data_IF_048704254255
#
_entry.id   IF_048704254255
#
_cell.length_a   1.000
_cell.length_b   1.000
_cell.length_c   1.000
_cell.angle_alpha   90.00
_cell.angle_beta   90.00
_cell.angle_gamma   90.00
#
_symmetry.space_group_name_H-M   'P 1'
#
loop_
_entity.id
_entity.type
_entity.pdbx_description
1 polymer ?
#
# COMPACT_ATOMS: atom_id res chain seq x y z
N UNK A 1 -39.74 -61.94 55.43
CA UNK A 1 -40.78 -61.34 55.45
C UNK A 1 -41.09 -60.91 53.95
N UNK A 2 -42.39 -61.55 53.72
CA UNK A 2 -42.87 -61.30 52.58
C UNK A 2 -43.91 -60.06 52.44
N UNK A 3 -44.36 -59.33 51.91
CA UNK A 3 -45.50 -58.52 51.41
C UNK A 3 -45.68 -58.40 50.22
N UNK A 4 -46.94 -59.19 49.22
CA UNK A 4 -47.85 -58.61 48.38
C UNK A 4 -47.79 -57.15 47.66
N UNK A 5 -48.37 -57.45 45.97
CA UNK A 5 -48.97 -56.78 45.12
C UNK A 5 -49.64 -55.49 45.17
N UNK A 6 -50.64 -55.03 44.45
CA UNK A 6 -50.56 -54.89 42.70
C UNK A 6 -50.62 -53.82 41.84
N UNK A 7 -50.81 -53.87 40.82
CA UNK A 7 -51.76 -53.09 39.76
C UNK A 7 -51.59 -52.34 38.76
N UNK A 8 -51.83 -52.62 37.46
CA UNK A 8 -52.87 -52.22 36.33
C UNK A 8 -52.30 -51.07 35.49
N UNK A 9 -52.58 -51.04 34.48
CA UNK A 9 -53.07 -51.14 32.81
C UNK A 9 -52.27 -51.36 32.00
N UNK A 10 -53.08 -51.83 30.54
CA UNK A 10 -52.86 -51.64 29.25
C UNK A 10 -53.74 -50.93 28.73
N UNK A 11 -53.29 -49.89 27.75
CA UNK A 11 -54.32 -49.43 26.53
C UNK A 11 -53.57 -49.65 25.53
N UNK A 12 -54.08 -50.63 24.41
CA UNK A 12 -53.52 -50.90 22.91
C UNK A 12 -54.59 -50.03 21.65
N UNK A 13 -53.74 -49.32 20.78
CA UNK A 13 -54.72 -48.86 19.83
C UNK A 13 -53.76 -48.87 18.74
N UNK A 14 -54.36 -50.05 17.54
CA UNK A 14 -53.89 -50.53 16.24
C UNK A 14 -54.73 -49.40 15.87
N UNK A 15 -54.54 -49.02 14.36
CA UNK A 15 -54.73 -47.78 13.37
C UNK A 15 -54.07 -47.99 12.10
N UNK A 16 -54.47 -48.94 11.33
CA UNK A 16 -54.33 -49.06 9.40
C UNK A 16 -53.93 -48.15 8.85
N UNK A 17 -53.05 -49.13 7.86
CA UNK A 17 -52.53 -49.43 6.64
C UNK A 17 -53.36 -48.27 5.41
N UNK A 18 -52.08 -47.28 5.24
CA UNK A 18 -52.44 -48.12 3.44
C UNK A 18 -51.08 -47.94 2.83
N UNK A 19 -50.55 -49.04 2.02
CA UNK A 19 -49.56 -49.10 1.27
C UNK A 19 -49.61 -48.70 -0.02
N UNK A 20 -49.72 -47.82 -0.73
CA UNK A 20 -49.57 -47.89 -2.52
C UNK A 20 -48.50 -47.71 -3.01
N UNK A 21 -48.02 -48.16 -4.11
CA UNK A 21 -46.60 -48.16 -4.76
C UNK A 21 -47.05 -47.48 -6.25
N UNK A 22 -46.35 -46.60 -7.01
CA UNK A 22 -46.01 -46.35 -7.96
C UNK A 22 -44.73 -45.78 -8.27
N UNK A 23 -44.42 -45.60 -9.44
CA UNK A 23 -43.01 -45.81 -10.12
C UNK A 23 -42.24 -44.05 -10.34
N UNK A 24 -41.26 -44.48 -10.09
CA UNK A 24 -40.15 -43.24 -10.63
C UNK A 24 -40.24 -42.03 -10.87
N UNK A 25 -39.72 -41.27 -10.61
CA UNK A 25 -38.64 -40.25 -11.04
C UNK A 25 -37.15 -40.31 -10.24
N UNK A 26 -36.36 -40.52 -10.96
CA UNK A 26 -34.68 -40.49 -11.08
C UNK A 26 -34.29 -38.84 -10.76
N UNK A 27 -34.65 -38.57 -8.98
CA UNK A 27 -33.93 -37.29 -8.78
C UNK A 27 -32.26 -37.18 -9.44
N UNK A 28 -31.75 -36.12 -10.00
CA UNK A 28 -30.35 -36.31 -9.69
C UNK A 28 -29.70 -35.96 -8.28
N UNK A 29 -28.39 -36.33 -8.17
CA UNK A 29 -27.67 -36.40 -6.68
C UNK A 29 -27.92 -34.81 -6.44
N UNK A 30 -28.42 -33.97 -5.67
CA UNK A 30 -28.27 -32.88 -5.12
C UNK A 30 -26.86 -32.29 -5.20
N UNK A 31 -26.76 -31.21 -5.63
CA UNK A 31 -25.51 -30.81 -5.97
C UNK A 31 -25.61 -29.96 -4.80
N UNK A 32 -24.65 -30.70 -3.80
CA UNK A 32 -23.90 -30.42 -2.59
C UNK A 32 -23.47 -29.15 -2.98
N UNK A 33 -24.23 -28.25 -2.02
CA UNK A 33 -23.75 -26.46 -2.24
C UNK A 33 -22.38 -26.15 -2.08
N UNK A 34 -21.57 -25.74 -2.82
CA UNK A 34 -20.79 -24.39 -2.48
C UNK A 34 -19.99 -24.97 -1.20
N UNK A 35 -18.63 -25.04 -0.97
CA UNK A 35 -17.42 -24.96 -0.26
C UNK A 35 -17.81 -23.24 0.63
N UNK A 36 -17.83 -22.94 1.55
CA UNK A 36 -18.01 -21.88 1.92
C UNK A 36 -16.53 -20.91 1.96
N UNK A 37 -16.19 -19.89 1.35
CA UNK A 37 -14.77 -19.42 1.66
C UNK A 37 -14.05 -18.25 2.52
N UNK A 38 -13.38 -18.22 2.82
CA UNK A 38 -12.50 -17.23 3.72
C UNK A 38 -12.41 -15.37 3.20
N UNK A 39 -12.24 -14.72 4.07
CA UNK A 39 -12.86 -13.58 4.46
C UNK A 39 -14.37 -14.49 4.29
N UNK A 40 -15.15 -13.68 5.30
CA UNK A 40 -16.82 -14.06 5.48
C UNK A 40 -17.42 -13.83 4.05
N UNK A 41 -17.65 -14.73 3.13
CA UNK A 41 -18.32 -14.31 1.86
C UNK A 41 -17.28 -14.14 0.42
N UNK A 42 -16.30 -13.80 1.06
CA UNK A 42 -15.48 -13.52 -0.03
C UNK A 42 -14.99 -14.58 -1.23
N UNK A 43 -13.99 -14.34 -2.27
CA UNK A 43 -13.72 -15.17 -3.10
C UNK A 43 -11.72 -15.59 -3.53
N UNK A 44 -11.44 -16.69 -3.67
CA UNK A 44 -9.98 -16.77 -3.99
C UNK A 44 -9.64 -15.59 -4.80
N UNK A 45 -8.30 -15.65 -4.41
CA UNK A 45 -7.97 -14.01 -5.46
C UNK A 45 -6.04 -14.52 -5.90
N UNK A 46 -6.35 -14.58 -7.18
CA UNK A 46 -4.59 -14.48 -7.70
C UNK A 46 -4.09 -13.40 -8.35
N UNK A 47 -5.07 -12.47 -8.40
CA UNK A 47 -4.45 -11.14 -8.94
C UNK A 47 -3.66 -10.20 -8.51
N UNK A 48 -4.14 -10.17 -6.73
CA UNK A 48 -3.75 -8.86 -5.40
C UNK A 48 -1.98 -9.13 -4.62
N UNK A 49 -1.03 -9.61 -5.95
CA UNK A 49 0.10 -10.35 -5.19
C UNK A 49 1.36 -9.12 -4.85
N UNK A 50 0.36 -7.85 -4.56
CA UNK A 50 1.05 -7.32 -3.52
C UNK A 50 0.30 -7.23 -2.31
N UNK A 51 -0.58 -7.70 -2.00
CA UNK A 51 -1.01 -8.82 -0.61
C UNK A 51 -0.44 -9.83 -0.14
N UNK A 52 0.31 -9.24 0.39
CA UNK A 52 1.47 -10.58 0.70
C UNK A 52 1.09 -11.65 2.09
N UNK A 53 1.35 -12.76 1.99
CA UNK A 53 1.11 -13.91 3.13
C UNK A 53 2.45 -14.16 3.80
N UNK A 54 2.40 -13.54 4.94
CA UNK A 54 3.21 -13.52 6.11
C UNK A 54 2.82 -14.89 7.00
N UNK A 55 4.39 -15.28 7.12
CA UNK A 55 4.33 -16.44 8.18
C UNK A 55 5.59 -15.92 9.16
N UNK A 56 5.03 -16.38 10.26
CA UNK A 56 5.78 -16.18 11.29
C UNK A 56 6.57 -17.34 11.51
N UNK A 57 7.68 -18.19 11.80
CA UNK A 57 8.65 -18.85 12.10
C UNK A 57 8.76 -19.18 13.69
N UNK A 58 9.03 -18.15 14.01
CA UNK A 58 8.88 -18.67 15.82
C UNK A 58 7.59 -19.32 16.38
N UNK A 59 6.44 -18.53 16.14
CA UNK A 59 5.31 -19.16 16.39
C UNK A 59 4.20 -20.01 15.85
N UNK A 60 4.43 -20.02 14.90
CA UNK A 60 3.71 -20.82 13.36
C UNK A 60 2.39 -19.76 13.11
N UNK A 61 2.82 -18.80 13.16
CA UNK A 61 1.38 -17.98 12.96
C UNK A 61 0.91 -17.29 11.47
N UNK A 62 0.22 -16.83 10.97
CA UNK A 62 -0.18 -16.71 9.67
C UNK A 62 -0.84 -15.11 9.29
N UNK A 63 -0.37 -14.45 8.70
CA UNK A 63 -0.89 -12.88 8.79
C UNK A 63 -0.55 -12.52 7.69
N UNK A 64 -1.46 -11.26 7.12
CA UNK A 64 -0.73 -10.88 5.37
C UNK A 64 -0.57 -9.42 6.00
N UNK A 65 0.36 -9.07 4.81
CA UNK A 65 0.64 -7.74 4.53
C UNK A 65 0.07 -6.84 3.68
N UNK A 66 0.73 -5.93 3.24
CA UNK A 66 0.93 -5.21 1.90
C UNK A 66 1.73 -4.36 1.41
N UNK A 67 2.50 -5.10 0.28
CA UNK A 67 3.88 -4.34 -0.26
C UNK A 67 3.75 -2.99 -0.50
N UNK A 68 4.10 -2.05 -0.04
CA UNK A 68 3.86 -0.46 -0.12
C UNK A 68 5.20 -0.48 -0.96
N UNK A 69 6.10 -0.42 -1.03
CA UNK A 69 7.52 -0.36 -1.53
C UNK A 69 8.07 -1.34 -1.89
N UNK A 70 9.05 -1.63 -2.93
CA UNK A 70 10.07 -2.90 -3.70
C UNK A 70 10.49 -4.32 -2.36
N UNK A 71 10.67 -3.43 -1.54
CA UNK A 71 10.80 -4.36 0.64
C UNK A 71 10.01 -3.59 1.77
N UNK A 72 9.19 -3.09 1.05
CA UNK A 72 8.41 -2.33 2.53
C UNK A 72 6.90 -2.90 2.27
N UNK A 73 7.22 -3.66 3.78
CA UNK A 73 5.25 -4.68 3.60
C UNK A 73 4.94 -4.06 4.84
N UNK A 74 4.12 -3.58 4.67
CA UNK A 74 3.04 -3.03 6.10
C UNK A 74 1.93 -3.76 6.71
N UNK A 75 1.86 -3.67 7.69
CA UNK A 75 1.32 -5.19 8.38
C UNK A 75 0.59 -4.73 9.95
N UNK A 76 0.00 -5.68 10.79
CA UNK A 76 -0.54 -5.27 12.04
C UNK A 76 0.50 -5.45 13.26
N UNK A 77 0.45 -5.21 13.95
CA UNK A 77 2.08 -4.97 14.62
C UNK A 77 1.60 -6.43 16.00
N UNK A 78 0.60 -7.19 15.81
CA UNK A 78 0.49 -8.04 17.09
C UNK A 78 0.75 -9.44 15.94
N UNK A 79 1.04 -9.38 14.66
CA UNK A 79 1.75 -10.10 13.75
C UNK A 79 3.46 -10.06 14.45
N UNK A 80 4.09 -9.16 14.76
CA UNK A 80 5.15 -9.09 14.84
C UNK A 80 5.41 -8.71 16.60
N UNK A 81 4.49 -8.88 17.35
CA UNK A 81 5.43 -8.54 18.70
C UNK A 81 4.06 -9.50 19.27
N UNK A 82 4.71 -10.08 20.37
CA UNK A 82 3.89 -10.75 21.76
C UNK A 82 3.16 -9.49 22.05
N UNK A 83 1.66 -10.10 22.70
CA UNK A 83 0.88 -9.10 23.56
C UNK A 83 0.76 -9.81 25.30
N UNK A 84 0.51 -8.52 26.29
CA UNK A 84 -0.38 -9.00 27.53
C UNK A 84 -1.38 -8.25 27.75
N UNK A 85 -1.79 -8.81 28.48
CA UNK A 85 -3.55 -8.31 29.82
C UNK A 85 -4.37 -8.21 28.92
N UNK A 86 -4.34 -8.86 28.20
CA UNK A 86 -5.70 -10.04 27.41
C UNK A 86 -6.29 -10.21 28.40
N UNK A 87 -7.89 -10.74 28.12
CA UNK A 87 -9.07 -11.04 29.26
C UNK A 87 -9.74 -12.03 28.60
N UNK A 88 -9.61 -12.79 28.45
CA UNK A 88 -9.73 -14.44 28.00
C UNK A 88 -9.95 -14.24 26.59
N UNK A 89 -8.63 -13.78 26.03
CA UNK A 89 -8.05 -13.64 24.77
C UNK A 89 -9.26 -12.47 23.79
N UNK A 90 -9.74 -11.76 24.71
CA UNK A 90 -10.33 -10.43 23.63
C UNK A 90 -8.96 -9.47 23.95
N UNK A 91 -9.03 -8.54 23.35
CA UNK A 91 -8.19 -6.63 23.06
C UNK A 91 -9.32 -6.35 24.39
N UNK A 92 -8.40 -5.24 25.16
CA UNK A 92 -9.35 -4.40 25.73
C UNK A 92 -8.51 -3.28 25.42
N UNK A 93 -8.69 -2.24 24.80
CA UNK A 93 -7.67 -0.42 24.60
C UNK A 93 -7.29 0.04 26.18
N UNK A 94 -7.93 -0.58 27.49
CA UNK A 94 -6.94 0.19 28.29
C UNK A 94 -6.00 -0.87 28.87
N UNK A 95 -5.96 -2.07 28.63
CA UNK A 95 -5.09 -2.94 29.51
C UNK A 95 -4.30 -3.74 28.37
N UNK A 96 -4.68 -4.05 27.22
CA UNK A 96 -4.06 -5.01 26.34
C UNK A 96 -2.41 -3.83 25.60
N UNK A 97 -1.63 -4.80 25.91
CA UNK A 97 -0.55 -3.97 25.12
C UNK A 97 0.53 -4.67 25.00
N UNK A 98 1.12 -4.33 23.93
CA UNK A 98 2.30 -5.30 23.09
C UNK A 98 3.51 -5.37 24.07
N UNK A 99 4.37 -6.34 23.66
CA UNK A 99 5.60 -6.75 24.66
C UNK A 99 6.63 -7.36 23.98
N UNK A 100 7.13 -8.21 23.95
CA UNK A 100 8.14 -8.45 23.03
C UNK A 100 7.96 -8.37 21.67
N UNK A 101 8.75 -8.14 20.83
CA UNK A 101 9.32 -7.73 18.69
C UNK A 101 9.85 -9.03 18.79
N UNK A 102 9.50 -10.08 17.82
CA UNK A 102 9.43 -10.82 17.37
C UNK A 102 11.38 -10.28 16.31
N UNK A 103 11.99 -11.82 16.19
CA UNK A 103 13.11 -11.69 14.97
C UNK A 103 12.45 -11.04 13.66
N UNK A 104 12.97 -9.98 13.17
CA UNK A 104 12.69 -9.58 12.07
C UNK A 104 13.42 -10.85 10.66
N UNK A 105 14.29 -11.79 10.95
CA UNK A 105 14.55 -12.84 10.49
C UNK A 105 14.04 -14.24 10.27
N UNK A 106 12.69 -14.24 11.08
CA UNK A 106 11.64 -15.49 11.43
C UNK A 106 10.40 -14.72 10.62
N UNK A 107 10.39 -13.89 10.27
CA UNK A 107 9.29 -13.06 9.59
C UNK A 107 9.16 -13.51 8.26
N UNK A 108 9.04 -14.30 7.30
CA UNK A 108 8.60 -14.73 6.20
C UNK A 108 7.29 -13.72 5.07
N UNK A 109 7.69 -13.56 4.38
CA UNK A 109 7.16 -13.23 3.29
C UNK A 109 6.65 -13.81 1.93
N UNK A 110 5.48 -14.24 1.28
CA UNK A 110 5.41 -14.59 0.29
C UNK A 110 4.35 -13.69 -0.63
N UNK A 111 4.23 -13.46 -2.12
CA UNK A 111 3.09 -12.95 -2.89
C UNK A 111 2.80 -14.04 -3.60
N UNK A 112 2.93 -15.54 -3.71
CA UNK A 112 2.06 -16.65 -3.89
C UNK A 112 0.55 -16.58 -3.23
N UNK A 113 -0.18 -16.89 -3.77
CA UNK A 113 -2.06 -16.72 -3.71
C UNK A 113 -1.88 -18.10 -2.85
N UNK A 114 -1.03 -19.13 -2.66
CA UNK A 114 -1.16 -20.08 -1.33
C UNK A 114 0.29 -20.08 -0.31
N UNK A 115 0.15 -19.85 0.54
CA UNK A 115 1.33 -19.83 1.65
C UNK A 115 1.60 -21.47 1.69
N UNK A 116 2.54 -22.14 1.12
CA UNK A 116 2.86 -23.22 1.25
C UNK A 116 4.75 -23.84 1.87
N UNK A 117 4.81 -24.99 1.63
CA UNK A 117 6.18 -25.21 2.22
C UNK A 117 7.36 -25.23 0.72
N UNK A 118 6.67 -24.70 0.05
CA UNK A 118 7.13 -24.43 -1.52
C UNK A 118 7.12 -22.71 -2.48
N UNK A 119 6.73 -22.33 -1.42
CA UNK A 119 6.33 -20.95 -1.79
C UNK A 119 7.64 -20.34 -1.89
N UNK A 120 7.84 -18.98 -2.60
CA UNK A 120 9.10 -18.63 -2.58
C UNK A 120 8.89 -17.28 -1.84
N UNK A 121 9.65 -17.16 -0.19
CA UNK A 121 10.15 -16.85 0.86
C UNK A 121 10.94 -15.25 0.62
N UNK A 122 10.60 -13.95 0.89
CA UNK A 122 11.33 -12.91 1.44
C UNK A 122 11.45 -12.88 3.00
N UNK A 123 12.45 -12.61 3.41
CA UNK A 123 13.09 -12.36 4.73
C UNK A 123 13.11 -11.23 5.43
N UNK A 124 12.41 -11.01 6.50
CA UNK A 124 12.61 -10.15 6.93
C UNK A 124 14.00 -9.36 7.46
N UNK A 125 14.31 -7.72 7.44
CA UNK A 125 15.61 -7.54 7.70
C UNK A 125 15.71 -6.58 9.15
N UNK A 126 14.48 -5.83 9.21
CA UNK A 126 14.13 -4.49 10.31
C UNK A 126 12.53 -4.64 10.43
N UNK A 127 12.26 -4.40 11.48
CA UNK A 127 10.65 -4.17 12.25
C UNK A 127 11.02 -3.08 12.40
N UNK A 128 10.06 -2.33 12.03
CA UNK A 128 10.16 -0.68 12.60
C UNK A 128 8.54 -0.64 13.13
N UNK A 129 8.38 0.15 14.27
CA UNK A 129 7.10 -0.08 15.05
C UNK A 129 6.57 1.55 15.14
N UNK A 130 5.61 2.15 15.42
CA UNK A 130 5.03 2.93 15.80
C UNK A 130 5.73 3.60 16.71
N UNK A 131 5.86 4.99 16.69
CA UNK A 131 6.01 6.21 17.52
C UNK A 131 5.63 6.79 18.70
N UNK A 132 5.68 7.00 19.25
CA UNK A 132 4.83 8.07 20.43
C UNK A 132 5.08 7.34 21.86
N UNK A 133 3.98 8.11 22.61
CA UNK A 133 3.55 7.92 23.93
C UNK A 133 2.88 6.80 24.13
N UNK A 134 2.96 6.07 24.38
CA UNK A 134 2.50 4.63 24.79
C UNK A 134 2.11 3.80 24.04
N UNK A 135 3.03 4.13 23.14
CA UNK A 135 3.47 3.12 21.81
C UNK A 135 3.42 1.36 22.08
N UNK A 136 3.24 0.91 23.35
CA UNK A 136 2.78 0.14 23.84
C UNK A 136 1.55 -0.61 23.49
N UNK A 137 0.68 0.80 23.75
CA UNK A 137 -0.99 0.17 24.25
C UNK A 137 -0.92 -0.75 22.63
N UNK A 138 -2.06 -1.32 22.96
CA UNK A 138 -2.56 -1.77 21.12
C UNK A 138 -3.16 -1.31 20.16
N UNK A 139 -4.53 -0.55 21.24
CA UNK A 139 -5.73 -0.29 19.94
C UNK A 139 -5.04 1.17 19.78
N UNK A 140 -4.88 1.99 18.57
CA UNK A 140 -4.46 2.75 18.29
C UNK A 140 -2.98 2.72 17.52
N UNK A 141 -2.18 1.98 17.85
CA UNK A 141 -0.94 1.61 17.85
C UNK A 141 -0.73 0.08 17.05
N UNK A 142 -1.79 -0.78 16.80
CA UNK A 142 -1.48 -1.95 15.76
C UNK A 142 -1.07 -2.01 14.51
N UNK A 143 0.22 -1.25 13.94
CA UNK A 143 0.64 -1.28 12.80
C UNK A 143 2.13 -1.18 13.04
N UNK A 144 2.80 -2.03 11.84
CA UNK A 144 4.02 -2.20 11.96
C UNK A 144 4.82 -2.26 10.52
N UNK A 145 5.80 -2.31 9.92
CA UNK A 145 6.75 -2.31 8.65
C UNK A 145 7.57 -3.16 8.84
N UNK A 146 7.53 -4.04 8.00
CA UNK A 146 8.81 -4.85 7.82
C UNK A 146 9.52 -4.48 6.86
N UNK A 147 10.87 -4.12 6.92
CA UNK A 147 11.52 -4.23 5.71
C UNK A 147 11.93 -5.64 5.20
N UNK A 148 12.39 -5.76 4.15
CA UNK A 148 12.90 -7.00 3.57
C UNK A 148 14.18 -7.30 3.21
N UNK A 149 15.26 -8.26 3.45
CA UNK A 149 16.11 -8.00 2.80
C UNK A 149 17.00 -8.49 0.92
N UNK A 150 16.19 -9.01 0.66
CA UNK A 150 16.03 -8.43 -0.89
C UNK A 150 14.68 -8.22 -1.10
N UNK A 151 14.90 -7.40 -2.75
CA UNK A 151 14.03 -6.47 -3.35
C UNK A 151 12.89 -7.57 -4.06
N UNK A 152 11.59 -7.50 -4.05
CA UNK A 152 10.57 -8.34 -4.70
C UNK A 152 10.56 -7.49 -6.00
N UNK A 153 10.63 -8.51 -7.08
CA UNK A 153 11.00 -7.42 -8.27
C UNK A 153 9.29 -7.34 -8.79
N UNK A 154 9.25 -6.47 -9.86
CA UNK A 154 7.90 -5.86 -9.86
C UNK A 154 7.02 -7.14 -10.85
N UNK A 155 7.85 -7.84 -11.36
CA UNK A 155 7.23 -9.03 -12.03
C UNK A 155 6.91 -10.05 -11.23
N UNK A 156 7.05 -10.15 -10.17
CA UNK A 156 6.48 -10.70 -9.18
C UNK A 156 5.27 -10.06 -8.11
N UNK A 157 5.49 -8.33 -7.81
CA UNK A 157 4.33 -7.84 -7.31
C UNK A 157 4.83 -6.49 -7.51
N UNK A 158 4.15 -5.70 -8.23
CA UNK A 158 3.58 -4.53 -8.22
C UNK A 158 3.36 -3.42 -6.87
N UNK A 159 4.31 -2.85 -5.91
CA UNK A 159 3.68 -2.34 -4.94
C UNK A 159 2.33 -1.57 -4.83
N UNK A 160 1.75 -1.32 -4.20
CA UNK A 160 0.58 -0.89 -3.48
C UNK A 160 0.74 0.60 -3.24
N UNK A 161 -0.07 1.78 -3.95
CA UNK A 161 -0.21 3.33 -3.04
C UNK A 161 -0.70 3.44 -1.96
N UNK A 162 -0.44 3.42 -0.64
CA UNK A 162 -1.02 3.85 0.71
C UNK A 162 -1.10 5.12 0.45
N UNK A 163 -2.92 5.33 0.92
CA UNK A 163 -3.33 7.02 1.21
C UNK A 163 -3.43 7.70 1.87
N UNK A 164 -2.06 8.30 2.15
CA UNK A 164 -1.50 8.72 2.71
C UNK A 164 -1.74 10.71 2.60
N UNK A 165 -2.50 10.98 2.25
CA UNK A 165 -2.75 12.43 1.51
C UNK A 165 -4.00 12.60 1.95
N UNK A 166 -5.00 11.48 1.79
CA UNK A 166 -6.21 12.05 1.66
C UNK A 166 -7.38 11.51 2.67
N UNK A 167 -8.04 12.06 3.79
CA UNK A 167 -8.52 11.83 4.91
C UNK A 167 -9.57 10.40 4.19
N UNK A 168 -10.65 9.60 5.17
CA UNK A 168 -11.25 8.58 4.39
C UNK A 168 -12.69 9.41 5.85
N UNK A 169 -13.74 9.21 4.74
CA UNK A 169 -15.37 9.09 5.44
C UNK A 169 -15.69 8.00 5.28
N UNK A 170 -17.21 8.30 6.01
CA UNK A 170 -17.92 7.57 6.10
C UNK A 170 -18.82 6.89 5.15
N UNK A 171 -19.33 6.21 4.87
CA UNK A 171 -19.89 5.87 3.51
C UNK A 171 -18.96 5.22 2.28
N UNK A 172 -17.34 5.09 2.84
CA UNK A 172 -16.92 5.34 1.41
C UNK A 172 -17.08 3.76 1.24
N UNK A 173 -17.09 3.13 -0.18
CA UNK A 173 -16.48 1.49 -0.32
C UNK A 173 -15.32 1.83 -0.70
N UNK A 174 -14.82 0.25 -0.27
CA UNK A 174 -13.65 -0.62 -0.05
C UNK A 174 -13.27 -2.34 -0.18
N UNK A 175 -12.95 -2.15 -0.21
CA UNK A 175 -12.50 -4.46 -0.46
C UNK A 175 -11.65 -4.63 0.46
N UNK A 176 -11.75 -5.69 0.72
CA UNK A 176 -10.76 -6.52 2.13
C UNK A 176 -9.85 -7.74 1.01
N UNK A 177 -8.35 -7.45 1.13
CA UNK A 177 -7.77 -8.88 0.66
C UNK A 177 -6.90 -9.59 2.03
N UNK A 178 -7.15 -10.56 1.97
CA UNK A 178 -6.03 -11.28 3.24
C UNK A 178 -6.20 -12.88 3.32
N UNK A 179 -5.41 -13.46 4.45
CA UNK A 179 -4.59 -15.14 3.64
C UNK A 179 -5.34 -15.49 4.95
N UNK A 180 -6.84 -14.91 5.73
CA UNK A 180 -6.90 -15.40 6.88
C UNK A 180 -8.01 -16.74 6.26
N UNK A 181 -8.87 -17.28 7.71
CA UNK A 181 -9.23 -18.35 7.85
C UNK A 181 -11.00 -17.66 7.34
N UNK A 182 -11.39 -18.80 6.94
CA UNK A 182 -12.87 -18.84 6.78
C UNK A 182 -13.85 -18.68 7.68
N UNK A 183 -13.83 -19.07 9.33
CA UNK A 183 -14.57 -18.89 10.23
C UNK A 183 -13.93 -19.21 11.61
N UNK A 184 -14.18 -18.80 12.41
CA UNK A 184 -13.67 -18.95 14.06
C UNK A 184 -13.19 -20.34 14.30
N UNK A 185 -13.47 -20.81 13.26
CA UNK A 185 -12.13 -22.88 13.43
C UNK A 185 -11.44 -22.67 12.82
N UNK A 186 -10.82 -21.55 11.95
CA UNK A 186 -9.28 -21.53 11.29
C UNK A 186 -8.87 -22.53 9.95
N UNK A 187 -10.35 -22.85 9.71
CA UNK A 187 -10.53 -23.43 8.59
C UNK A 187 -10.08 -22.77 7.17
N UNK A 188 -9.07 -23.19 6.09
CA UNK A 188 -8.75 -22.11 4.52
C UNK A 188 -8.12 -21.43 5.03
N UNK A 189 -7.52 -21.26 6.00
CA UNK A 189 -6.21 -20.27 6.30
C UNK A 189 -5.11 -20.40 5.36
N UNK A 190 -4.32 -19.17 5.02
CA UNK A 190 -2.96 -19.40 3.83
C UNK A 190 -3.45 -19.25 2.31
N UNK A 191 -4.84 -19.51 1.91
CA UNK A 191 -5.02 -19.66 0.52
C UNK A 191 -5.64 -17.62 0.48
N UNK A 192 -4.94 -16.86 0.04
CA UNK A 192 -5.37 -15.56 -0.16
C UNK A 192 -6.96 -15.45 -1.30
N UNK A 193 -7.36 -14.33 -0.32
CA UNK A 193 -9.03 -14.06 -1.06
C UNK A 193 -9.26 -12.64 -1.16
N UNK A 194 -10.23 -12.59 -1.64
CA UNK A 194 -11.11 -11.16 -1.85
C UNK A 194 -12.50 -10.73 -1.49
N UNK A 195 -12.48 -10.01 -0.64
CA UNK A 195 -14.19 -9.54 -0.85
C UNK A 195 -14.46 -8.43 -0.83
N UNK A 196 -15.17 -7.81 -1.80
CA UNK A 196 -15.56 -6.08 -2.34
C UNK A 196 -16.55 -6.16 -1.53
N UNK A 197 -17.52 -5.12 -2.13
CA UNK A 197 -18.68 -4.12 -1.73
C UNK A 197 -19.02 -4.01 -0.10
N UNK A 198 -17.46 -3.82 0.32
CA UNK A 198 -17.59 -3.05 1.66
C UNK A 198 -18.00 -1.71 1.96
N UNK A 199 -18.51 -1.09 3.07
CA UNK A 199 -18.34 -0.03 3.35
C UNK A 199 -17.85 0.52 4.58
N UNK A 200 -17.33 1.90 5.11
CA UNK A 200 -16.88 2.29 5.88
C UNK A 200 -17.86 2.85 6.99
N UNK A 201 -17.95 2.28 8.15
CA UNK A 201 -18.97 2.74 9.16
C UNK A 201 -18.41 4.20 9.62
N UNK A 202 -17.50 4.00 10.50
CA UNK A 202 -17.02 5.38 10.66
C UNK A 202 -15.52 5.33 10.62
N UNK A 203 -14.87 6.54 10.80
CA UNK A 203 -13.11 6.96 10.99
C UNK A 203 -13.00 7.76 11.77
N UNK A 204 -11.77 7.38 12.67
CA UNK A 204 -11.21 8.01 13.54
C UNK A 204 -12.42 9.00 14.74
N UNK A 205 -12.12 9.64 14.86
CA UNK A 205 -12.78 10.44 16.10
C UNK A 205 -14.87 10.83 16.02
N UNK A 206 -14.61 10.38 14.63
CA UNK A 206 -16.13 10.17 14.51
C UNK A 206 -16.90 8.51 15.03
N UNK A 207 -15.98 7.80 15.38
CA UNK A 207 -16.24 6.77 15.64
C UNK A 207 -16.09 6.77 17.79
N UNK A 208 -17.32 5.78 18.77
CA UNK A 208 -16.88 5.78 19.75
C UNK A 208 -16.04 5.33 20.16
N UNK A 209 -15.06 6.28 21.29
CA UNK A 209 -14.20 6.66 21.67
C UNK A 209 -14.11 5.17 22.62
N UNK A 210 -14.71 4.34 22.74
CA UNK A 210 -14.47 3.74 23.50
C UNK A 210 -14.39 2.08 22.62
N UNK A 211 -14.75 2.14 21.78
CA UNK A 211 -14.09 0.62 20.60
C UNK A 211 -12.88 1.29 19.50
N UNK A 212 -13.11 2.51 19.32
CA UNK A 212 -11.35 2.56 18.56
C UNK A 212 -10.69 4.01 19.00
N UNK A 213 -9.75 4.46 18.52
CA UNK A 213 -8.65 5.59 18.63
C UNK A 213 -8.93 6.16 17.27
N UNK A 214 -8.51 7.77 17.12
CA UNK A 214 -8.32 8.32 16.15
C UNK A 214 -7.22 8.17 15.01
N UNK A 215 -6.63 7.10 15.67
CA UNK A 215 -5.82 6.32 14.51
C UNK A 215 -6.20 4.99 14.04
N UNK A 216 -7.72 4.94 14.02
CA UNK A 216 -8.21 3.81 13.68
C UNK A 216 -9.50 4.11 13.07
N UNK A 217 -10.19 2.93 12.29
CA UNK A 217 -11.55 2.94 12.03
C UNK A 217 -12.41 1.86 11.70
N UNK A 218 -13.65 1.98 11.47
CA UNK A 218 -14.69 0.52 11.49
C UNK A 218 -15.59 0.70 10.30
N UNK A 219 -15.23 -0.62 9.34
CA UNK A 219 -15.61 -1.01 8.15
C UNK A 219 -16.98 -1.99 8.48
N UNK A 220 -18.17 -2.11 7.77
CA UNK A 220 -19.09 -2.67 8.02
C UNK A 220 -18.81 -4.72 8.82
N UNK A 221 -18.11 -4.83 7.89
CA UNK A 221 -18.39 -6.40 7.92
C UNK A 221 -16.85 -7.11 7.05
N UNK A 222 -16.55 -7.98 7.11
CA UNK A 222 -15.80 -8.92 6.13
C UNK A 222 -14.45 -9.40 6.64
N UNK A 223 -13.64 -9.41 7.85
CA UNK A 223 -12.48 -9.85 8.15
C UNK A 223 -12.89 -11.20 9.31
N UNK A 224 -11.77 -11.78 9.07
CA UNK A 224 -11.50 -13.12 10.37
C UNK A 224 -10.46 -13.27 10.92
N UNK A 225 -10.45 -14.17 11.39
CA UNK A 225 -9.03 -14.53 12.02
C UNK A 225 -8.08 -14.92 10.96
N UNK A 226 -6.80 -14.28 10.84
CA UNK A 226 -5.24 -14.56 9.96
C UNK A 226 -5.88 -13.57 8.69
N UNK A 227 -6.41 -12.54 8.66
CA UNK A 227 -6.17 -11.48 7.80
C UNK A 227 -5.59 -10.65 8.34
N UNK A 228 -5.57 -10.68 9.54
CA UNK A 228 -4.73 -9.58 10.70
C UNK A 228 -3.41 -9.17 9.74
N UNK A 229 -3.39 -7.58 9.88
CA UNK A 229 -2.24 -6.38 8.94
C UNK A 229 -2.50 -6.72 7.41
N UNK A 230 -3.64 -7.63 6.69
CA UNK A 230 -4.20 -7.04 5.37
C UNK A 230 -4.41 -5.87 5.21
N UNK A 231 -4.36 -5.41 3.68
CA UNK A 231 -5.05 -4.04 3.27
C UNK A 231 -6.59 -4.25 3.51
N UNK A 232 -6.95 -3.03 3.97
CA UNK A 232 -8.37 -2.30 3.25
C UNK A 232 -8.11 -1.73 2.04
N UNK A 233 -8.62 -1.87 1.02
CA UNK A 233 -8.23 -1.16 -0.61
C UNK A 233 -9.46 -0.14 -1.10
N UNK A 234 -9.28 0.86 -1.11
CA UNK A 234 -10.38 1.65 -1.99
C UNK A 234 -10.40 1.32 -3.28
N UNK A 235 -11.43 1.94 -4.04
CA UNK A 235 -11.70 1.50 -5.54
C UNK A 235 -10.78 1.97 -6.18
N UNK A 236 -9.59 2.63 -6.04
CA UNK A 236 -8.71 3.06 -6.64
C UNK A 236 -7.54 2.33 -6.59
N UNK A 237 -7.48 1.38 -5.54
CA UNK A 237 -6.90 -0.30 -5.13
C UNK A 237 -5.47 0.74 -4.31
N UNK A 238 -5.41 1.69 -3.65
CA UNK A 238 -5.01 2.15 -2.41
C UNK A 238 -5.07 2.03 -1.07
N UNK A 239 -3.81 1.45 -0.94
CA UNK A 239 -3.70 1.12 0.92
C UNK A 239 -4.83 2.19 1.83
N UNK A 240 -5.68 1.71 2.42
CA UNK A 240 -6.33 2.68 3.13
C UNK A 240 -6.65 2.06 4.96
N UNK A 241 -6.35 1.04 5.31
CA UNK A 241 -6.19 0.55 6.48
C UNK A 241 -5.54 -0.83 6.11
N UNK A 242 -5.22 -1.04 7.78
CA UNK A 242 -4.45 -2.21 8.10
C UNK A 242 -5.32 -3.19 8.67
N UNK A 243 -5.91 -4.35 8.89
CA UNK A 243 -6.53 -5.46 9.68
C UNK A 243 -5.86 -5.36 10.71
N UNK A 244 -6.65 -4.74 11.89
CA UNK A 244 -5.69 -5.20 13.20
C UNK A 244 -7.53 -6.05 14.44
N UNK A 245 -8.42 -5.63 14.01
CA UNK A 245 -9.07 -6.80 15.36
C UNK A 245 -10.77 -6.66 14.69
N UNK A 246 -11.65 -7.33 15.23
CA UNK A 246 -12.85 -7.65 14.91
C UNK A 246 -13.60 -8.14 16.10
N UNK A 247 -14.73 -8.25 15.53
CA UNK A 247 -15.68 -8.98 16.94
C UNK A 247 -16.31 -10.25 16.32
N UNK A 248 -16.75 -11.21 17.21
CA UNK A 248 -17.31 -12.74 17.28
C UNK A 248 -17.84 -12.27 15.88
N UNK A 249 -17.71 -13.46 14.78
CA UNK A 249 -18.65 -13.77 13.61
C UNK A 249 -18.25 -12.94 12.47
N UNK A 250 -16.85 -12.07 12.75
CA UNK A 250 -16.42 -11.55 11.56
C UNK A 250 -16.89 -10.28 11.11
N UNK A 251 -17.72 -9.55 12.05
CA UNK A 251 -18.21 -8.00 12.13
C UNK A 251 -17.52 -7.10 12.73
N UNK A 252 -17.97 -5.76 12.49
CA UNK A 252 -17.29 -4.46 12.75
C UNK A 252 -15.72 -4.64 12.93
N UNK A 253 -14.97 -4.84 11.72
CA UNK A 253 -13.81 -4.85 11.60
C UNK A 253 -13.37 -3.59 11.87
N UNK A 254 -12.15 -3.67 13.01
CA UNK A 254 -11.46 -2.35 13.36
C UNK A 254 -10.07 -2.51 12.51
N UNK A 255 -9.62 -1.29 11.56
CA UNK A 255 -8.74 -1.22 10.61
C UNK A 255 -7.73 -0.36 11.55
N UNK A 256 -6.04 -0.30 11.41
CA UNK A 256 -5.41 0.76 11.62
C UNK A 256 -5.69 2.06 10.70
N UNK A 257 -5.76 3.30 10.90
CA UNK A 257 -5.71 3.85 9.96
C UNK A 257 -4.51 4.74 9.00
N UNK A 258 -4.28 4.56 7.81
CA UNK A 258 -3.21 4.89 7.13
C UNK A 258 -2.59 6.10 7.13
N UNK A 259 -3.75 7.25 6.48
CA UNK A 259 -3.92 8.24 6.59
C UNK A 259 -3.33 9.06 8.31
N UNK A 260 -3.66 8.45 9.23
CA UNK A 260 -3.60 8.52 10.95
C UNK A 260 -2.12 8.90 11.13
N UNK A 261 -1.41 7.75 9.98
CA UNK A 261 0.27 7.43 9.93
C UNK A 261 1.08 7.95 9.17
N UNK A 262 0.68 8.71 8.14
CA UNK A 262 0.83 8.96 6.48
C UNK A 262 2.68 9.29 6.86
N UNK A 263 2.44 10.36 7.65
CA UNK A 263 4.23 10.85 8.35
C UNK A 263 5.00 9.73 8.42
N UNK A 264 4.98 8.62 9.76
CA UNK A 264 5.35 7.58 9.80
C UNK A 264 5.69 7.20 8.83
N UNK A 265 4.64 6.33 7.79
CA UNK A 265 4.69 5.71 6.41
C UNK A 265 5.76 6.04 5.48
N UNK A 266 5.92 7.25 5.35
CA UNK A 266 6.29 8.22 4.40
C UNK A 266 7.98 8.16 5.11
N UNK A 267 8.17 8.54 5.79
CA UNK A 267 9.53 8.47 6.43
C UNK A 267 10.74 7.10 6.47
N UNK A 268 9.50 6.11 6.92
CA UNK A 268 9.91 4.66 6.83
C UNK A 268 10.07 3.91 5.24
N UNK A 269 9.41 4.48 4.41
CA UNK A 269 9.57 4.12 3.33
C UNK A 269 10.71 4.70 2.52
N UNK A 270 11.36 5.87 2.79
CA UNK A 270 12.08 6.53 2.21
C UNK A 270 13.72 6.45 2.79
N UNK A 271 13.31 6.12 4.36
CA UNK A 271 14.94 4.91 4.61
C UNK A 271 14.87 3.56 4.00
N UNK A 272 13.84 3.23 3.83
CA UNK A 272 14.06 1.56 3.34
C UNK A 272 14.66 1.68 2.14
N UNK A 273 14.15 2.86 1.19
CA UNK A 273 14.50 2.88 -0.40
C UNK A 273 16.33 3.43 -0.26
N UNK A 274 16.21 4.36 0.83
CA UNK A 274 18.11 4.59 0.88
C UNK A 274 18.97 2.83 0.97
N UNK A 275 18.17 2.41 2.29
CA UNK A 275 18.75 1.22 2.69
C UNK A 275 18.99 -0.20 1.62
N UNK A 276 17.90 0.23 0.70
CA UNK A 276 17.38 -1.22 -0.48
C UNK A 276 18.72 -0.33 -1.90
N UNK A 277 18.81 1.17 -1.44
CA UNK A 277 19.33 1.31 -2.64
C UNK A 277 18.45 1.14 -4.49
N UNK A 278 17.35 1.96 -3.91
CA UNK A 278 16.22 2.23 -4.97
C UNK A 278 15.91 3.62 -4.98
N UNK A 279 14.97 3.91 -6.10
CA UNK A 279 14.21 5.44 -5.96
C UNK A 279 13.16 5.03 -5.33
N UNK A 280 13.23 5.74 -4.36
CA UNK A 280 11.79 5.90 -3.38
C UNK A 280 10.60 6.23 -4.56
N UNK A 281 9.09 5.70 -4.04
CA UNK A 281 8.06 6.02 -4.78
C UNK A 281 7.69 7.40 -4.23
N UNK A 282 7.32 8.21 -5.06
CA UNK A 282 7.12 9.75 -5.38
C UNK A 282 6.23 10.12 -3.98
N UNK A 283 5.13 8.83 -3.98
CA UNK A 283 3.97 9.14 -3.23
C UNK A 283 4.70 9.40 -1.51
N UNK A 284 5.76 8.57 -1.52
CA UNK A 284 6.76 9.14 0.00
C UNK A 284 7.24 10.04 0.11
N UNK A 285 7.38 10.71 -0.94
CA UNK A 285 7.84 12.48 -0.97
C UNK A 285 6.52 13.61 -1.16
N UNK A 286 5.23 13.11 -0.83
CA UNK A 286 4.31 14.04 -1.01
C UNK A 286 3.43 14.29 -1.83
N UNK A 287 3.86 13.00 -3.28
CA UNK A 287 3.43 13.37 -4.54
C UNK A 287 2.02 12.73 -4.41
N UNK A 288 0.91 13.42 -5.01
CA UNK A 288 -0.44 13.43 -4.98
C UNK A 288 -0.76 11.25 -4.96
N UNK A 289 -1.58 10.58 -4.23
CA UNK A 289 -1.94 9.20 -4.34
C UNK A 289 -2.81 8.80 -4.94
N UNK A 290 -3.72 9.77 -5.13
CA UNK A 290 -5.11 9.71 -6.24
C UNK A 290 -4.93 9.43 -7.49
N UNK A 291 -4.64 8.68 -8.00
CA UNK A 291 -4.19 7.76 -10.11
C UNK A 291 -4.10 9.00 -10.76
N UNK A 292 -5.36 10.29 -10.60
CA UNK A 292 -5.96 11.19 -11.63
C UNK A 292 -4.23 11.50 -11.98
N UNK A 293 -3.48 12.00 -11.08
CA UNK A 293 -2.21 12.63 -10.59
C UNK A 293 -1.25 12.20 -11.58
N UNK A 294 -1.21 10.73 -11.21
CA UNK A 294 -0.25 9.82 -12.42
C UNK A 294 -1.11 8.98 -14.03
N UNK A 295 -2.28 9.69 -14.00
CA UNK A 295 -2.68 9.15 -15.45
C UNK A 295 -2.03 9.55 -16.37
N UNK A 296 -1.69 9.32 -17.55
CA UNK A 296 -0.95 9.47 -19.22
C UNK A 296 -1.68 10.45 -19.72
N UNK A 297 -0.78 11.11 -20.48
CA UNK A 297 -0.87 12.55 -21.01
C UNK A 297 -1.07 12.20 -22.44
N UNK A 298 -1.36 13.29 -23.21
CA UNK A 298 -0.87 13.46 -25.03
C UNK A 298 -1.72 12.40 -25.93
N UNK A 299 -2.84 11.16 -25.44
CA UNK A 299 -3.65 10.51 -26.28
C UNK A 299 -4.72 11.52 -26.88
N UNK A 300 -5.02 11.29 -28.27
CA UNK A 300 -6.22 12.31 -28.59
C UNK A 300 -7.06 12.26 -28.15
N UNK A 301 -8.03 13.25 -28.14
CA UNK A 301 -9.29 13.64 -27.69
C UNK A 301 -10.23 14.40 -28.66
N UNK A 302 -11.22 14.51 -28.50
CA UNK A 302 -12.50 15.23 -28.79
C UNK A 302 -13.42 15.88 -27.71
N UNK A 303 -13.05 15.09 -26.46
CA UNK A 303 -14.27 16.05 -25.88
C UNK A 303 -13.46 14.87 -24.43
N UNK A 304 -13.68 15.59 -23.10
CA UNK A 304 -12.70 15.45 -21.86
C UNK A 304 -13.20 13.63 -21.56
N UNK A 305 -14.45 12.90 -21.47
CA UNK A 305 -15.19 11.93 -21.56
C UNK A 305 -14.10 10.62 -22.48
N UNK A 306 -13.40 10.84 -23.23
CA UNK A 306 -12.60 10.46 -24.26
C UNK A 306 -11.30 9.76 -23.38
N UNK A 307 -10.94 10.58 -22.25
CA UNK A 307 -9.69 10.40 -21.68
C UNK A 307 -10.07 9.94 -20.10
N UNK A 308 -9.07 9.05 -19.77
CA UNK A 308 -9.42 8.07 -18.06
C UNK A 308 -9.86 9.74 -16.97
N UNK A 309 -8.85 10.92 -17.11
CA UNK A 309 -8.96 11.49 -16.18
C UNK A 309 -10.25 12.86 -16.49
N UNK A 310 -11.21 12.43 -17.26
CA UNK A 310 -11.85 13.16 -17.91
C UNK A 310 -11.93 14.38 -18.33
N UNK A 311 -10.59 14.66 -19.39
CA UNK A 311 -9.98 16.34 -18.92
C UNK A 311 -9.23 16.16 -20.51
N UNK A 312 -9.81 17.09 -21.22
CA UNK A 312 -9.32 16.90 -22.71
C UNK A 312 -9.14 18.53 -22.75
N UNK A 313 -7.21 18.66 -22.95
CA UNK A 313 -6.54 19.90 -23.87
C UNK A 313 -6.53 20.36 -24.98
N UNK A 314 -6.60 21.07 -25.63
CA UNK A 314 -6.04 21.32 -26.91
C UNK A 314 -5.90 20.34 -28.05
N UNK A 315 -7.28 19.02 -27.85
CA UNK A 315 -7.42 17.85 -28.50
C UNK A 315 -6.41 16.60 -27.99
N UNK A 316 -5.61 16.92 -26.79
CA UNK A 316 -4.91 15.68 -26.11
C UNK A 316 -5.02 15.76 -24.49
N UNK A 317 -5.91 14.31 -24.38
CA UNK A 317 -5.87 14.05 -23.16
C UNK A 317 -4.60 14.67 -22.07
N UNK A 318 -5.46 14.87 -20.95
CA UNK A 318 -4.34 15.60 -19.82
C UNK A 318 -5.02 15.16 -18.51
N UNK A 319 -3.78 15.67 -17.82
CA UNK A 319 -4.03 15.47 -16.24
C UNK A 319 -4.02 16.72 -15.11
N UNK A 320 -4.91 16.69 -13.93
CA UNK A 320 -4.19 17.97 -13.20
C UNK A 320 -3.17 17.61 -12.70
N UNK A 321 -2.05 18.77 -12.27
CA UNK A 321 -1.30 19.29 -11.90
C UNK A 321 -0.86 20.39 -10.99
N UNK A 322 -0.07 20.06 -9.86
CA UNK A 322 0.17 21.27 -8.82
C UNK A 322 1.99 21.34 -8.92
N UNK A 323 2.29 21.79 -7.91
CA UNK A 323 3.71 22.07 -7.67
C UNK A 323 4.06 20.95 -7.55
N UNK A 324 4.16 20.12 -7.03
CA UNK A 324 4.33 18.76 -6.73
C UNK A 324 4.04 17.62 -7.35
N UNK A 325 2.48 18.04 -7.98
CA UNK A 325 2.12 16.95 -8.99
C UNK A 325 2.54 17.14 -10.48
N UNK A 326 3.88 17.59 -10.96
CA UNK A 326 4.30 17.83 -11.99
C UNK A 326 3.94 16.78 -13.38
N UNK A 327 4.29 17.41 -14.38
CA UNK A 327 3.82 17.58 -15.75
C UNK A 327 5.05 16.12 -16.63
N UNK A 328 4.43 15.50 -17.42
CA UNK A 328 5.63 14.72 -17.74
C UNK A 328 6.32 15.32 -18.70
N UNK A 329 7.34 15.13 -19.61
CA UNK A 329 8.20 15.52 -20.22
C UNK A 329 6.91 15.75 -21.66
N UNK A 330 7.79 17.08 -21.79
CA UNK A 330 6.95 17.81 -22.91
C UNK A 330 5.86 18.54 -22.66
N UNK A 331 5.36 18.51 -21.45
CA UNK A 331 4.02 19.39 -21.06
C UNK A 331 4.71 20.06 -19.64
N UNK A 332 3.98 21.29 -19.80
CA UNK A 332 4.02 22.03 -18.56
C UNK A 332 2.86 22.39 -17.05
N UNK A 333 2.66 22.28 -16.15
CA UNK A 333 1.46 22.94 -15.44
C UNK A 333 0.70 24.06 -16.15
N UNK A 334 -0.10 24.07 -16.26
CA UNK A 334 -0.55 25.65 -16.34
C UNK A 334 -1.62 26.07 -15.19
N UNK A 335 -0.70 27.16 -14.81
CA UNK A 335 -0.87 27.66 -13.49
C UNK A 335 -2.89 28.20 -13.51
N UNK A 336 -2.91 28.58 -14.52
CA UNK A 336 -4.49 29.18 -14.59
C UNK A 336 -5.48 28.13 -14.62
N UNK A 337 -5.00 26.76 -15.55
CA UNK A 337 -5.81 26.04 -15.75
C UNK A 337 -5.92 24.69 -14.34
N UNK A 338 -4.96 24.81 -13.78
CA UNK A 338 -4.97 23.52 -13.33
C UNK A 338 -4.41 21.93 -13.90
N UNK A 339 -4.11 22.44 -14.96
CA UNK A 339 -3.77 20.84 -15.81
C UNK A 339 -2.24 21.06 -16.60
N UNK A 340 -1.78 19.71 -17.07
CA UNK A 340 -0.54 19.84 -18.23
C UNK A 340 -1.06 20.06 -19.55
N UNK A 341 -0.50 21.07 -19.35
CA UNK A 341 -0.66 21.64 -20.93
C UNK A 341 0.22 21.28 -22.06
N UNK A 342 0.45 20.90 -23.10
CA UNK A 342 2.00 20.46 -23.72
C UNK A 342 2.63 22.27 -23.97
N UNK A 343 3.79 21.64 -24.05
CA UNK A 343 4.71 22.94 -24.47
C UNK A 343 4.92 23.16 -25.72
N UNK A 344 4.99 24.78 -25.77
CA UNK A 344 4.94 25.25 -27.17
C UNK A 344 5.92 24.87 -28.06
N UNK A 345 5.71 24.18 -29.41
CA UNK A 345 6.75 23.65 -30.55
C UNK A 345 7.75 24.67 -30.36
N UNK A 346 9.23 24.32 -30.34
CA UNK A 346 9.85 25.01 -30.90
C UNK A 346 9.98 25.95 -32.06
N UNK A 347 10.48 27.17 -32.20
CA UNK A 347 9.98 27.73 -33.45
C UNK A 347 11.16 27.29 -34.72
N UNK A 348 10.84 26.84 -35.57
CA UNK A 348 11.38 26.36 -36.65
C UNK A 348 12.50 27.16 -37.18
N UNK A 349 13.59 26.23 -36.67
CA UNK A 349 14.73 26.25 -37.19
C UNK A 349 14.76 27.01 -38.34
N UNK A 350 15.59 28.86 -38.87
CA UNK A 350 15.31 28.89 -39.71
C UNK A 350 16.96 28.63 -40.46
N UNK A 351 16.92 26.94 -40.96
CA UNK A 351 18.10 26.70 -41.85
C UNK A 351 17.64 27.26 -43.18
N UNK A 352 18.50 28.63 -43.00
CA UNK A 352 18.29 29.51 -44.26
C UNK A 352 18.17 28.62 -45.89
N UNK A 353 17.75 28.30 -46.29
CA UNK A 353 16.96 27.89 -47.69
C UNK A 353 17.44 29.04 -48.82
N UNK A 354 19.02 29.82 -48.94
CA UNK A 354 19.49 30.18 -49.75
C UNK A 354 18.54 30.18 -50.74
N UNK A 355 17.43 31.56 -51.67
CA UNK A 355 16.69 30.82 -52.80
C UNK A 355 17.60 30.63 -54.00
N UNK A 356 18.62 30.03 -54.55
CA UNK A 356 19.03 29.54 -55.56
C UNK A 356 18.38 29.89 -56.99
N UNK A 357 18.13 31.79 -57.08
CA UNK A 357 18.43 31.89 -58.04
C UNK A 357 18.95 31.88 -59.05
N UNK A 358 18.90 30.87 -60.10
CA UNK A 358 19.61 30.59 -61.78
C UNK A 358 19.32 31.91 -62.45
N UNK A 359 20.43 32.86 -62.81
CA UNK A 359 20.76 33.97 -63.74
C UNK A 359 22.05 33.57 -63.95
N UNK A 360 22.90 33.02 -64.50
CA UNK A 360 23.86 33.27 -65.01
C UNK A 360 24.25 34.64 -66.33
N UNK A 361 25.19 35.18 -65.33
CA UNK A 361 26.19 35.60 -66.61
C UNK A 361 27.34 36.30 -66.36
N UNK A 362 28.54 35.79 -66.90
CA UNK A 362 30.10 36.54 -66.47
C UNK A 362 30.76 36.86 -65.24
N UNK A 363 31.85 37.18 -65.12
CA UNK A 363 33.00 36.65 -66.03
C UNK A 363 34.22 36.92 -65.11
N UNK A 364 35.52 36.67 -65.43
CA UNK A 364 36.69 36.46 -64.78
C UNK A 364 37.20 38.03 -64.65
N UNK A 365 37.66 38.30 -63.21
CA UNK A 365 38.65 39.17 -62.75
C UNK A 365 39.32 39.43 -61.26
N UNK A 366 40.71 38.66 -61.60
CA UNK A 366 41.25 39.28 -60.11
C UNK A 366 41.23 40.58 -59.40
N UNK A 367 41.50 40.65 -58.18
CA UNK A 367 42.29 42.05 -57.67
C UNK A 367 42.18 41.93 -55.77
N UNK A 368 43.49 42.62 -55.29
CA UNK A 368 43.53 42.71 -54.11
C UNK A 368 42.77 43.13 -52.78
N UNK A 369 42.73 42.27 -51.67
CA UNK A 369 43.03 43.12 -49.79
C UNK A 369 42.63 44.41 -49.44
N UNK A 370 41.69 44.18 -48.43
CA UNK A 370 41.16 45.22 -47.52
C UNK A 370 40.09 45.13 -46.35
N UNK A 371 41.24 43.83 -45.25
CA UNK A 371 41.44 44.59 -44.13
C UNK A 371 39.76 44.39 -42.82
N UNK A 372 39.64 43.81 -42.02
CA UNK A 372 38.56 43.92 -40.82
C UNK A 372 37.83 42.86 -40.12
N UNK A 373 38.18 41.78 -39.88
CA UNK A 373 38.38 41.66 -38.13
C UNK A 373 36.72 41.42 -37.81
N UNK A 374 36.54 39.91 -36.80
CA UNK A 374 37.10 39.61 -35.85
C UNK A 374 36.02 37.82 -36.10
N UNK A 375 36.92 36.57 -35.88
CA UNK A 375 36.79 36.00 -34.80
C UNK A 375 35.95 35.16 -34.55
N UNK A 376 34.84 34.15 -34.85
CA UNK A 376 34.03 33.22 -33.78
C UNK A 376 35.25 31.83 -33.89
N UNK A 377 35.56 31.81 -32.10
CA UNK A 377 36.80 30.45 -32.00
C UNK A 377 35.62 29.13 -31.53
N UNK A 378 36.11 28.18 -31.95
CA UNK A 378 35.52 26.85 -32.30
C UNK A 378 35.74 26.26 -29.93
N UNK A 379 34.56 25.87 -29.78
CA UNK A 379 34.78 24.92 -28.70
C UNK A 379 35.35 23.67 -29.05
N UNK A 380 36.14 23.56 -27.85
CA UNK A 380 37.15 22.07 -27.63
C UNK A 380 36.27 21.13 -27.66
N UNK A 381 36.61 19.78 -28.07
CA UNK A 381 36.43 18.60 -28.16
C UNK A 381 36.69 17.90 -27.26
N UNK A 382 35.96 16.66 -26.33
CA UNK A 382 35.45 16.65 -25.19
C UNK A 382 36.44 15.30 -24.97
N UNK A 383 37.74 14.90 -25.58
CA UNK A 383 38.22 13.74 -25.89
C UNK A 383 39.90 12.92 -25.37
N UNK A 384 39.80 14.44 -24.37
CA UNK A 384 41.25 14.34 -23.18
C UNK A 384 41.07 13.89 -21.49
N UNK A 385 41.62 13.21 -21.08
CA UNK A 385 41.95 13.10 -19.92
C UNK A 385 42.37 14.21 -19.11
N UNK A 386 41.73 14.80 -18.01
CA UNK A 386 42.08 15.73 -17.28
C UNK A 386 43.19 15.34 -15.63
N UNK A 387 44.36 15.86 -15.93
CA UNK A 387 45.37 15.66 -14.66
C UNK A 387 45.52 16.27 -13.78
N UNK A 388 45.34 15.71 -12.55
CA UNK A 388 45.01 16.24 -11.12
C UNK A 388 46.90 16.11 -10.77
N UNK A 389 46.73 17.35 -10.02
CA UNK A 389 48.30 17.45 -9.50
C UNK A 389 48.04 18.82 -8.13
N UNK A 390 48.04 18.61 -7.03
CA UNK A 390 48.24 18.64 -6.16
C UNK A 390 48.96 20.39 -6.07
N UNK A 391 48.44 21.04 -4.49
CA UNK A 391 48.90 22.15 -3.96
C UNK A 391 48.45 22.04 -2.67
N UNK A 392 49.57 22.19 -1.67
CA UNK A 392 49.40 21.90 -0.23
C UNK A 392 49.91 23.64 0.62
N UNK A 393 48.96 23.83 0.97
CA UNK A 393 49.59 24.93 2.43
C UNK A 393 48.55 25.42 3.82
N UNK A 394 47.90 24.71 4.52
CA UNK A 394 49.22 25.20 5.65
C UNK A 394 48.04 25.78 6.49
N UNK A 395 48.47 25.43 8.16
CA UNK A 395 47.72 26.21 9.10
C UNK A 395 46.80 26.44 9.39
N UNK A 396 45.92 25.87 11.10
CA UNK A 396 46.55 26.05 12.34
C UNK A 396 45.82 25.57 13.02
N UNK A 397 46.37 25.13 14.36
CA UNK A 397 45.69 24.53 15.45
C UNK A 397 45.33 25.50 16.12
N UNK A 398 43.84 25.48 16.99
CA UNK A 398 43.39 26.46 18.43
C UNK A 398 42.37 25.73 18.65
N UNK A 399 42.76 24.26 19.69
CA UNK A 399 41.74 23.55 20.64
C UNK A 399 41.52 24.91 22.16
N UNK A 400 40.29 25.50 22.54
CA UNK A 400 40.23 25.54 24.10
C UNK A 400 38.91 25.16 24.44
N UNK A 401 39.37 24.54 25.70
CA UNK A 401 37.71 24.28 26.42
C UNK A 401 37.18 24.57 27.15
N UNK A 402 36.00 24.46 27.21
CA UNK A 402 34.41 24.70 28.98
C UNK A 402 34.72 26.01 29.25
N UNK A 403 32.98 25.74 29.47
CA UNK A 403 32.45 26.10 31.10
C UNK A 403 30.98 25.61 31.06
N UNK A 404 31.23 24.44 31.86
CA UNK A 404 29.79 24.28 32.68
C UNK A 404 29.17 25.33 33.96
N UNK A 405 28.35 25.48 33.94
CA UNK A 405 27.81 26.20 35.17
C UNK A 405 26.46 25.45 35.64
N UNK A 406 26.83 25.49 37.08
CA UNK A 406 25.35 25.07 37.69
C UNK A 406 24.68 25.96 38.73
N UNK A 407 23.69 25.57 38.72
CA UNK A 407 22.44 26.45 39.77
C UNK A 407 21.32 26.03 39.40
N UNK A 408 20.68 25.31 40.33
CA UNK A 408 20.39 25.33 41.76
C UNK A 408 19.87 26.22 42.35
N UNK A 409 18.39 26.37 42.03
CA UNK A 409 17.53 26.58 42.86
C UNK A 409 16.72 25.70 43.61
N UNK A 410 16.78 25.54 45.28
CA UNK A 410 15.46 24.95 46.06
C UNK A 410 14.61 26.41 46.18
N UNK A 411 13.07 25.90 46.06
CA UNK A 411 12.06 26.08 47.17
C UNK A 411 10.81 25.47 46.88
N UNK A 412 10.22 24.97 47.63
CA UNK A 412 8.62 24.72 47.81
C UNK A 412 8.15 23.55 47.40
#
# INVERSE_FOLDING_TARGET
MSFRSPGVTSILVLGFAATACSSAFDEPPDVTGATRDAIRGGYPDDGDRAVVGIYNDEIGAICTGSLIAPNVVLTARHCVSDMANELDGQITCRSTKFTSTHLARKILVTTDAEIGNFSRYYTGSELVLLPGPDADSFCGNDQAILILDELIPESDAAPLVPRVDEPLKEGEEYYAVGFGATNDNSTGAGLRRRRDDLVIDCVADSCPASVVKSTEWVGDTGICEGDSGGPSLDLMNRVIGVTSRGAVGCEFPIYGYVYGWAEWIKETTLRAAELGGYEAPRWATGFPTHPVYSAEVGEACEAPGDCATNACLNGYCTRPCTEIATCPSGYTCDAALGFCAQDPEPPPTDDGGGDETKDGAGDDGDDEAGSGSCSMHPSPDPTKPVPWLVGAASLGVLSSLRRRRRSRDRLA
#
